data_IF_066197263000
#
_entry.id   IF_066197263000
#
_cell.length_a   1.000
_cell.length_b   1.000
_cell.length_c   1.000
_cell.angle_alpha   90.00
_cell.angle_beta   90.00
_cell.angle_gamma   90.00
#
_symmetry.space_group_name_H-M   'P 1'
#
loop_
_entity.id
_entity.type
_entity.pdbx_description
1 polymer ?
#
# COMPACT_ATOMS: atom_id res chain seq x y z
N UNK A 1 -20.58 -26.18 1.39
CA UNK A 1 -20.64 -24.87 0.81
C UNK A 1 -20.19 -24.14 2.38
N UNK A 2 -18.45 -23.71 2.71
CA UNK A 2 -18.18 -23.07 3.77
C UNK A 2 -17.72 -21.94 3.11
N UNK A 3 -17.41 -20.95 3.41
CA UNK A 3 -16.25 -19.77 3.20
C UNK A 3 -17.38 -18.02 2.52
N UNK A 4 -17.63 -17.57 3.08
CA UNK A 4 -18.11 -16.51 2.83
C UNK A 4 -18.88 -15.12 3.61
N UNK A 5 -18.63 -15.49 5.03
CA UNK A 5 -18.97 -14.55 6.26
C UNK A 5 -18.35 -13.27 6.23
N UNK A 6 -17.11 -13.56 5.65
CA UNK A 6 -16.33 -12.44 6.18
C UNK A 6 -16.32 -11.37 4.72
N UNK A 7 -17.08 -10.96 4.01
CA UNK A 7 -17.33 -10.08 3.28
C UNK A 7 -16.59 -8.50 4.34
N UNK A 8 -15.61 -7.84 4.18
CA UNK A 8 -14.81 -7.16 4.40
C UNK A 8 -15.69 -5.50 4.90
N UNK A 9 -16.05 -5.70 6.35
CA UNK A 9 -17.04 -5.04 7.05
C UNK A 9 -16.72 -3.83 6.36
N UNK A 10 -18.08 -2.69 6.62
CA UNK A 10 -17.71 -1.59 6.05
C UNK A 10 -16.53 -0.48 6.84
N UNK A 11 -16.48 -0.80 8.08
CA UNK A 11 -15.40 -0.33 8.57
C UNK A 11 -14.12 -0.80 8.69
N UNK A 12 -14.00 -1.72 8.33
CA UNK A 12 -12.32 -2.57 7.95
C UNK A 12 -11.90 -1.89 6.22
N UNK A 13 -13.32 -1.62 5.40
CA UNK A 13 -12.91 -0.98 3.91
C UNK A 13 -12.45 0.85 4.94
N UNK A 14 -13.16 1.41 5.40
CA UNK A 14 -13.19 2.55 5.66
C UNK A 14 -11.83 2.73 6.78
N UNK A 15 -11.29 1.73 7.45
CA UNK A 15 -10.18 1.75 8.17
C UNK A 15 -8.69 1.59 7.45
N UNK A 16 -9.11 0.70 6.08
CA UNK A 16 -8.05 0.93 4.97
C UNK A 16 -7.64 2.44 4.46
N UNK A 17 -9.59 2.67 3.95
CA UNK A 17 -9.11 4.12 3.45
C UNK A 17 -8.58 5.33 4.55
N UNK A 18 -9.16 4.97 5.55
CA UNK A 18 -8.32 5.90 5.96
C UNK A 18 -7.14 5.93 6.41
N UNK A 19 -6.62 4.63 6.63
CA UNK A 19 -5.05 4.32 6.09
C UNK A 19 -4.52 4.58 4.77
N UNK A 20 -5.15 4.77 3.78
CA UNK A 20 -4.47 5.45 2.52
C UNK A 20 -5.08 6.92 2.39
N UNK A 21 -4.53 7.38 3.57
CA UNK A 21 -4.81 8.70 3.23
C UNK A 21 -3.71 9.41 2.44
N UNK A 22 -3.84 10.25 1.82
CA UNK A 22 -3.19 10.99 0.23
C UNK A 22 -2.72 12.17 0.82
N UNK A 23 -2.76 12.82 2.28
CA UNK A 23 -2.48 14.00 2.37
C UNK A 23 -0.74 14.71 2.87
N UNK A 24 -0.66 15.86 2.24
CA UNK A 24 0.35 16.10 2.39
C UNK A 24 1.62 15.54 1.31
N UNK A 25 1.24 14.97 0.21
CA UNK A 25 1.77 13.99 -0.89
C UNK A 25 2.88 15.56 -1.49
N UNK A 26 4.20 14.91 -1.53
CA UNK A 26 5.22 15.34 -1.63
C UNK A 26 5.51 14.37 -3.07
N UNK A 27 5.37 13.29 -3.12
CA UNK A 27 5.76 12.82 -4.36
C UNK A 27 5.00 11.79 -4.30
N UNK A 28 4.25 11.14 -6.26
CA UNK A 28 3.82 10.31 -5.95
C UNK A 28 4.04 9.69 -7.98
N UNK A 29 4.72 8.16 -7.42
CA UNK A 29 4.50 7.17 -8.50
C UNK A 29 4.13 5.77 -8.92
N UNK A 30 4.37 5.64 -10.21
CA UNK A 30 3.48 4.40 -10.54
C UNK A 30 4.66 3.64 -11.44
N UNK A 31 4.78 2.87 -11.52
CA UNK A 31 5.81 2.10 -12.28
C UNK A 31 6.09 0.54 -12.30
N UNK A 32 7.25 0.00 -12.67
CA UNK A 32 7.30 -1.88 -12.62
C UNK A 32 8.49 -2.13 -12.30
N UNK A 33 8.55 -3.05 -11.17
CA UNK A 33 9.03 -3.49 -10.41
C UNK A 33 10.26 -4.92 -10.65
N UNK A 34 10.59 -5.45 -11.37
CA UNK A 34 10.76 -6.96 -12.30
C UNK A 34 9.22 -7.26 -12.58
N UNK A 35 8.36 -8.10 -11.65
CA UNK A 35 7.67 -8.90 -12.09
C UNK A 35 6.31 -8.10 -11.07
N UNK A 36 6.34 -6.72 -10.44
CA UNK A 36 5.61 -6.58 -9.67
C UNK A 36 5.10 -4.82 -10.31
N UNK A 37 4.01 -4.76 -10.07
CA UNK A 37 3.53 -3.09 -10.45
C UNK A 37 3.65 -2.77 -8.93
N UNK A 38 4.31 -1.30 -9.16
CA UNK A 38 4.81 -0.45 -8.16
C UNK A 38 3.37 0.71 -8.19
N UNK A 39 2.89 1.21 -7.03
CA UNK A 39 2.10 2.32 -6.74
C UNK A 39 2.72 3.09 -5.55
N UNK A 40 3.30 4.19 -5.05
CA UNK A 40 4.07 4.84 -4.16
C UNK A 40 3.49 6.30 -4.03
N UNK A 41 2.89 6.28 -2.54
CA UNK A 41 2.93 7.80 -2.34
C UNK A 41 3.77 8.58 -0.64
N UNK A 42 4.47 9.77 -1.41
CA UNK A 42 5.58 10.03 -0.48
C UNK A 42 5.35 11.07 0.04
N UNK A 43 5.24 11.78 1.86
CA UNK A 43 5.10 12.65 2.57
C UNK A 43 6.35 12.64 3.08
N UNK A 44 6.37 14.44 4.13
CA UNK A 44 7.07 14.92 4.23
C UNK A 44 7.95 15.77 3.52
N UNK A 45 8.75 16.65 4.01
CA UNK A 45 9.34 17.72 2.99
C UNK A 45 10.46 17.29 2.09
N UNK A 46 10.71 16.29 2.43
CA UNK A 46 12.56 15.42 2.00
C UNK A 46 11.86 14.08 1.82
N UNK A 47 10.66 13.62 1.65
CA UNK A 47 10.07 12.32 1.36
C UNK A 47 10.37 11.00 2.17
N UNK A 48 10.70 11.68 3.59
CA UNK A 48 11.04 10.60 4.22
C UNK A 48 10.08 9.43 4.82
N UNK A 49 9.07 9.97 4.30
CA UNK A 49 7.72 8.89 5.10
C UNK A 49 6.66 8.72 3.71
N UNK A 50 5.93 7.78 3.90
CA UNK A 50 5.19 7.38 2.69
C UNK A 50 4.95 5.68 2.95
N UNK A 51 4.24 5.07 1.41
CA UNK A 51 3.69 3.75 1.48
C UNK A 51 3.63 3.26 -0.02
N UNK A 52 3.49 2.13 -0.42
CA UNK A 52 3.77 1.69 -1.31
C UNK A 52 2.92 0.62 -1.45
N UNK A 53 2.39 0.16 -2.41
CA UNK A 53 1.77 -1.27 -2.96
C UNK A 53 1.97 -1.95 -3.86
N UNK A 54 2.52 -2.94 -3.29
CA UNK A 54 3.32 -4.07 -4.42
C UNK A 54 2.56 -5.00 -5.27
N UNK A 55 2.26 -4.95 -6.52
CA UNK A 55 1.15 -6.20 -7.00
C UNK A 55 2.25 -6.86 -8.08
N UNK A 56 2.09 -8.65 -7.50
CA UNK A 56 2.74 -8.95 -8.35
C UNK A 56 2.12 -9.30 -9.69
N UNK A 57 2.54 -9.53 -10.95
CA UNK A 57 2.22 -9.73 -12.20
C UNK A 57 1.36 -10.49 -12.09
N UNK A 58 2.04 -11.68 -11.95
CA UNK A 58 1.66 -13.31 -12.01
C UNK A 58 0.61 -13.62 -11.48
N UNK A 59 0.73 -13.75 -10.27
CA UNK A 59 -0.11 -14.51 -8.98
C UNK A 59 -1.42 -13.04 -8.46
N UNK A 60 -1.02 -11.79 -8.77
CA UNK A 60 -1.66 -10.99 -7.77
C UNK A 60 -1.83 -10.76 -6.19
N UNK A 61 -0.02 -11.33 -5.76
CA UNK A 61 -0.20 -11.27 -4.54
C UNK A 61 0.37 -9.68 -4.60
N UNK A 62 -0.32 -9.15 -3.38
CA UNK A 62 -0.29 -7.89 -2.86
C UNK A 62 0.39 -7.54 -1.55
N UNK A 63 1.36 -6.86 -1.39
CA UNK A 63 2.60 -6.08 -0.12
C UNK A 63 2.31 -5.17 0.05
N UNK A 64 2.25 -4.58 1.33
CA UNK A 64 2.45 -3.41 0.97
C UNK A 64 3.46 -2.65 2.09
N UNK A 65 4.07 -1.74 1.77
CA UNK A 65 5.03 -1.01 2.93
C UNK A 65 4.42 0.27 3.32
N UNK A 66 5.32 0.00 4.13
CA UNK A 66 5.48 1.93 4.81
C UNK A 66 6.97 2.34 4.94
N UNK A 67 7.13 3.68 4.44
CA UNK A 67 8.45 4.50 4.56
C UNK A 67 8.71 5.08 6.17
N UNK A 68 9.56 4.91 6.77
CA UNK A 68 9.85 5.48 7.81
C UNK A 68 11.68 5.98 7.86
N UNK A 69 11.69 7.42 7.86
CA UNK A 69 13.55 7.69 7.71
C UNK A 69 14.01 7.34 6.48
N UNK A 70 13.16 7.74 5.49
CA UNK A 70 13.69 7.11 4.15
C UNK A 70 13.89 5.83 3.91
N UNK A 71 13.54 4.72 4.74
CA UNK A 71 13.89 3.30 4.35
C UNK A 71 11.99 2.73 4.73
N UNK A 72 11.92 1.56 3.74
CA UNK A 72 11.24 0.70 3.48
C UNK A 72 10.69 -0.36 4.21
N UNK A 73 9.55 -0.29 4.92
CA UNK A 73 9.54 -1.72 5.92
C UNK A 73 7.98 -2.42 5.65
N UNK A 74 7.80 -3.91 5.34
CA UNK A 74 6.81 -4.22 4.95
C UNK A 74 5.61 -4.47 5.98
N UNK A 75 5.02 -4.27 5.90
CA UNK A 75 3.47 -4.33 6.75
C UNK A 75 2.62 -5.33 6.71
N UNK A 76 2.26 -5.30 5.39
CA UNK A 76 1.20 -6.60 5.15
C UNK A 76 1.84 -7.67 4.23
N UNK A 77 0.82 -8.52 3.93
CA UNK A 77 1.15 -9.26 2.63
C UNK A 77 -0.13 -9.80 2.53
N UNK A 78 -0.57 -10.44 1.04
CA UNK A 78 -2.08 -11.18 1.00
C UNK A 78 -2.00 -12.17 -0.09
#
# INVERSE_FOLDING_TARGET
NSNLSDKTNTDDFNNLKNSIVMVNVTGFAIGIDGNNVIIQWLTGENREFGYALNVGIMDGTMQFFYRENGTWKPSWNK
#
